data_IF_518944569192
#
_entry.id   IF_518944569192
#
_cell.length_a   1.000
_cell.length_b   1.000
_cell.length_c   1.000
_cell.angle_alpha   90.00
_cell.angle_beta   90.00
_cell.angle_gamma   90.00
#
_symmetry.space_group_name_H-M   'P 1'
#
loop_
_entity.id
_entity.type
_entity.pdbx_description
1 polymer ?
#
# COMPACT_ATOMS: atom_id res chain seq x y z
N UNK A 1 11.39 -51.54 38.72
CA UNK A 1 12.51 -50.75 37.65
C UNK A 1 11.93 -50.24 36.26
N UNK A 2 12.73 -49.28 36.43
CA UNK A 2 12.89 -47.92 35.20
C UNK A 2 11.60 -48.50 34.30
N UNK A 3 10.21 -47.77 34.04
CA UNK A 3 9.23 -47.04 33.00
C UNK A 3 9.42 -45.81 33.21
N UNK A 4 10.56 -45.44 32.75
CA UNK A 4 10.79 -43.69 32.35
C UNK A 4 11.58 -43.51 31.75
N UNK A 5 11.71 -44.10 30.50
CA UNK A 5 13.15 -44.12 29.14
C UNK A 5 12.26 -43.68 27.90
N UNK A 6 11.23 -44.63 27.85
CA UNK A 6 10.34 -44.44 26.78
C UNK A 6 9.52 -43.29 26.21
N UNK A 7 9.25 -42.35 27.20
CA UNK A 7 8.44 -41.18 26.68
C UNK A 7 9.57 -39.94 26.60
N UNK A 8 10.56 -40.36 27.10
CA UNK A 8 11.95 -39.20 27.20
C UNK A 8 12.35 -39.12 25.08
N UNK A 9 11.99 -40.10 24.84
CA UNK A 9 12.68 -40.46 23.19
C UNK A 9 11.31 -39.73 22.39
N UNK A 10 10.14 -39.50 22.75
CA UNK A 10 8.74 -39.07 22.40
C UNK A 10 8.82 -37.41 22.22
N UNK A 11 9.22 -37.09 23.67
CA UNK A 11 9.65 -35.73 24.06
C UNK A 11 10.55 -35.02 22.72
N UNK A 12 11.67 -35.81 22.96
CA UNK A 12 12.46 -34.97 21.74
C UNK A 12 12.39 -34.75 20.08
N UNK A 13 11.85 -36.01 19.83
CA UNK A 13 11.43 -36.32 18.18
C UNK A 13 10.19 -34.56 18.61
N UNK A 14 8.90 -34.38 19.40
CA UNK A 14 8.20 -33.55 19.44
C UNK A 14 8.81 -32.25 19.16
N UNK A 15 9.40 -31.93 19.82
CA UNK A 15 10.53 -30.97 20.23
C UNK A 15 11.35 -30.45 18.49
N UNK A 16 11.71 -31.29 17.78
CA UNK A 16 12.31 -31.20 16.58
C UNK A 16 11.22 -30.98 15.35
N UNK A 17 10.39 -31.89 15.82
CA UNK A 17 9.20 -31.45 14.88
C UNK A 17 8.75 -30.20 14.43
N UNK A 18 8.39 -29.94 16.37
CA UNK A 18 8.12 -28.44 16.51
C UNK A 18 8.50 -26.90 15.72
N UNK A 19 10.10 -27.58 15.71
CA UNK A 19 11.20 -26.25 15.52
C UNK A 19 11.24 -26.48 14.31
N UNK A 20 11.21 -27.77 13.33
CA UNK A 20 11.17 -27.33 11.86
C UNK A 20 9.80 -26.79 11.46
N UNK A 21 8.90 -26.91 11.79
CA UNK A 21 7.30 -26.50 11.31
C UNK A 21 7.25 -24.97 11.38
N UNK A 22 7.78 -24.10 12.78
CA UNK A 22 8.03 -23.37 13.12
C UNK A 22 9.30 -22.43 11.85
N UNK A 23 10.65 -23.17 11.64
CA UNK A 23 11.31 -22.65 10.71
C UNK A 23 10.60 -22.42 9.04
N UNK A 24 9.28 -23.31 8.92
CA UNK A 24 8.86 -23.68 7.51
C UNK A 24 7.91 -22.44 7.73
N UNK A 25 7.10 -22.19 8.58
CA UNK A 25 5.98 -20.92 9.28
C UNK A 25 7.04 -19.82 8.81
N UNK A 26 8.10 -19.90 9.48
CA UNK A 26 8.45 -18.29 9.49
C UNK A 26 9.86 -18.03 7.41
N UNK A 27 9.88 -19.24 6.57
CA UNK A 27 9.97 -19.16 5.80
C UNK A 27 8.73 -18.57 4.55
N UNK A 28 7.81 -19.49 4.96
CA UNK A 28 6.69 -19.27 4.47
C UNK A 28 6.43 -17.76 4.91
N UNK A 29 5.94 -17.08 5.77
CA UNK A 29 5.34 -15.48 6.51
C UNK A 29 6.53 -14.63 5.53
N UNK A 30 7.82 -14.86 5.65
CA UNK A 30 9.14 -14.29 5.12
C UNK A 30 8.60 -13.89 3.89
N UNK A 31 8.73 -15.11 3.28
CA UNK A 31 8.04 -14.50 1.63
C UNK A 31 6.80 -13.72 0.87
N UNK A 32 6.10 -14.16 2.42
CA UNK A 32 4.52 -13.47 2.07
C UNK A 32 4.62 -11.72 2.46
N UNK A 33 5.05 -11.90 3.64
CA UNK A 33 4.86 -10.73 3.94
C UNK A 33 5.87 -9.47 3.44
N UNK A 34 7.06 -9.99 3.05
CA UNK A 34 7.86 -8.85 1.75
C UNK A 34 6.51 -8.52 0.63
N UNK A 35 6.06 -9.40 0.14
CA UNK A 35 5.16 -8.73 -1.06
C UNK A 35 4.02 -8.17 -0.44
N UNK A 36 3.38 -8.31 1.00
CA UNK A 36 1.97 -7.86 1.31
C UNK A 36 2.97 -6.08 2.07
N UNK A 37 4.17 -5.95 2.22
CA UNK A 37 5.16 -4.96 2.84
C UNK A 37 5.44 -4.25 1.85
N UNK A 38 5.56 -4.76 0.43
CA UNK A 38 5.30 -3.42 -0.86
C UNK A 38 4.23 -3.10 -1.13
N UNK A 39 3.33 -3.80 -1.08
CA UNK A 39 1.59 -3.82 -1.40
C UNK A 39 1.10 -2.59 -0.24
N UNK A 40 1.44 -2.47 0.76
CA UNK A 40 0.60 -1.72 1.45
C UNK A 40 1.39 -0.41 1.66
N UNK A 41 2.91 -0.17 1.47
CA UNK A 41 3.51 0.76 1.17
C UNK A 41 3.47 1.57 0.14
N UNK A 42 3.04 0.87 -1.00
CA UNK A 42 2.37 1.42 -2.51
C UNK A 42 1.60 2.61 -2.61
N UNK A 43 2.15 3.88 -2.43
CA UNK A 43 1.33 5.27 -2.87
C UNK A 43 0.21 4.48 -3.66
N UNK A 44 0.38 3.95 -5.29
CA UNK A 44 -0.77 3.77 -6.26
C UNK A 44 -2.04 3.15 -5.55
N UNK A 45 -1.73 1.70 -4.48
CA UNK A 45 -2.23 0.78 -4.53
C UNK A 45 -3.36 1.31 -3.17
N UNK A 46 -3.30 2.35 -2.78
CA UNK A 46 -3.77 3.57 -1.45
C UNK A 46 -4.74 3.90 -2.11
N UNK A 47 -4.62 4.79 -3.50
CA UNK A 47 -5.17 5.35 -4.39
C UNK A 47 -5.06 6.88 -4.97
N UNK A 48 -3.47 6.99 -3.84
CA UNK A 48 -2.20 8.22 -4.13
C UNK A 48 -1.96 7.79 -5.92
N UNK A 49 -1.52 9.10 -6.16
CA UNK A 49 -0.51 9.48 -7.12
C UNK A 49 1.01 10.12 -6.91
N UNK A 50 2.07 9.57 -7.89
CA UNK A 50 3.33 9.88 -7.51
C UNK A 50 3.73 10.33 -8.72
N UNK A 51 4.22 12.09 -8.22
CA UNK A 51 4.11 12.65 -8.87
C UNK A 51 5.83 13.46 -8.28
N UNK A 52 6.87 13.98 -9.33
CA UNK A 52 7.99 13.84 -9.07
C UNK A 52 8.18 15.60 -8.21
N UNK A 53 7.30 16.32 -8.36
CA UNK A 53 7.69 17.45 -7.20
C UNK A 53 6.63 17.24 -6.51
N UNK A 54 6.66 17.85 -5.20
CA UNK A 54 5.93 18.18 -3.85
C UNK A 54 4.80 19.71 -4.66
N UNK A 55 5.69 20.56 -5.05
CA UNK A 55 4.60 21.59 -5.64
C UNK A 55 3.43 21.27 -6.23
N UNK A 56 3.82 20.22 -7.22
CA UNK A 56 2.52 19.96 -8.01
C UNK A 56 1.15 19.07 -7.30
N UNK A 57 2.39 18.17 -6.27
CA UNK A 57 0.74 17.53 -5.50
C UNK A 57 0.15 18.75 -4.00
N UNK A 58 0.79 19.76 -4.08
CA UNK A 58 -0.15 20.63 -2.83
C UNK A 58 -0.95 21.83 -4.26
N UNK A 59 -0.92 21.71 -5.14
CA UNK A 59 -1.80 22.08 -5.70
C UNK A 59 -2.95 21.48 -6.09
N UNK A 60 -3.10 20.08 -5.97
CA UNK A 60 -3.91 18.93 -6.34
C UNK A 60 -4.92 18.19 -4.99
N UNK A 61 -3.59 18.25 -4.15
CA UNK A 61 -3.59 17.33 -2.57
C UNK A 61 -2.55 17.62 -1.92
N UNK A 62 -2.74 16.74 -0.63
CA UNK A 62 -2.09 16.49 -0.02
C UNK A 62 -0.79 15.27 -0.23
N UNK A 63 0.58 15.78 0.32
CA UNK A 63 1.92 15.07 0.41
C UNK A 63 1.27 14.24 1.16
N UNK A 64 1.91 12.44 1.67
CA UNK A 64 2.40 11.89 2.23
C UNK A 64 3.78 11.60 2.43
N UNK A 65 4.68 10.96 3.25
CA UNK A 65 5.54 10.40 3.31
C UNK A 65 6.10 8.87 3.36
N UNK A 66 4.46 8.78 4.09
CA UNK A 66 4.28 7.28 4.60
C UNK A 66 4.43 6.68 3.99
N UNK A 67 4.11 6.58 2.68
CA UNK A 67 4.09 5.89 1.71
C UNK A 67 5.02 6.02 0.48
N UNK A 68 5.34 5.05 -0.09
CA UNK A 68 6.53 4.72 -1.28
C UNK A 68 5.93 5.20 -2.78
N UNK A 69 6.47 5.77 -3.01
CA UNK A 69 6.11 5.28 -4.74
C UNK A 69 7.38 4.82 -5.68
N UNK A 70 7.03 3.46 -6.61
CA UNK A 70 7.57 2.69 -7.36
C UNK A 70 8.68 3.50 -8.43
N UNK A 71 9.81 3.90 -7.60
CA UNK A 71 10.75 4.57 -8.55
C UNK A 71 11.82 3.57 -8.86
N UNK A 72 12.27 3.70 -9.96
CA UNK A 72 13.72 3.04 -10.95
C UNK A 72 14.21 3.36 -9.63
N UNK A 73 15.54 2.47 -9.62
CA UNK A 73 16.77 2.41 -9.28
C UNK A 73 18.00 3.62 -9.85
N UNK A 74 17.50 4.21 -10.88
CA UNK A 74 18.10 5.13 -11.25
C UNK A 74 17.95 6.62 -11.44
N UNK A 75 16.85 6.81 -10.32
CA UNK A 75 16.68 8.21 -10.88
C UNK A 75 17.49 8.69 -9.30
N UNK A 76 18.10 9.92 -9.57
CA UNK A 76 18.35 10.58 -7.94
C UNK A 76 17.75 11.32 -6.89
N UNK A 77 18.40 11.01 -6.32
CA UNK A 77 17.51 11.55 -4.85
C UNK A 77 16.53 13.08 -4.63
N UNK A 78 17.08 13.80 -5.76
CA UNK A 78 16.46 14.91 -6.15
C UNK A 78 15.09 15.19 -7.22
N UNK A 79 14.65 14.02 -7.77
CA UNK A 79 13.42 13.64 -8.30
C UNK A 79 12.68 12.16 -7.83
N UNK A 80 13.30 11.92 -6.43
CA UNK A 80 12.74 11.19 -5.80
C UNK A 80 10.85 11.42 -5.60
N UNK A 81 10.13 10.74 -6.44
CA UNK A 81 8.06 11.00 -6.62
C UNK A 81 7.87 10.92 -5.31
N UNK A 82 7.10 11.55 -4.29
CA UNK A 82 6.21 12.06 -3.57
C UNK A 82 4.81 11.23 -3.85
N UNK A 83 4.57 10.84 -2.70
CA UNK A 83 3.35 10.36 -2.89
C UNK A 83 2.15 11.62 -2.46
N UNK A 84 0.90 11.71 -3.45
CA UNK A 84 0.41 12.45 -3.18
C UNK A 84 -0.97 11.95 -3.88
N UNK A 85 -1.98 12.49 -2.16
CA UNK A 85 -3.42 12.03 -2.56
C UNK A 85 -4.19 13.20 -2.89
N UNK A 86 -4.60 13.01 -3.90
CA UNK A 86 -5.33 14.51 -4.10
C UNK A 86 -6.57 14.68 -3.62
N UNK A 87 -6.97 15.89 -3.19
CA UNK A 87 -8.34 15.63 -2.74
C UNK A 87 -9.27 15.76 -3.74
N UNK A 88 -9.71 14.52 -3.87
CA UNK A 88 -11.05 14.05 -5.10
C UNK A 88 -11.96 14.77 -4.40
N UNK A 89 -12.78 15.11 -5.39
CA UNK A 89 -13.85 15.96 -4.64
C UNK A 89 -15.10 15.26 -5.33
N UNK A 90 -16.15 15.38 -4.02
CA UNK A 90 -17.50 14.63 -3.66
C UNK A 90 -18.23 15.00 -4.85
N UNK A 91 -19.12 14.01 -4.83
CA UNK A 91 -20.15 14.51 -5.58
C UNK A 91 -20.70 15.94 -5.60
N UNK A 92 -21.26 16.57 -6.17
CA UNK A 92 -21.49 17.90 -6.45
C UNK A 92 -20.72 19.10 -6.59
N UNK A 93 -19.25 18.62 -5.89
CA UNK A 93 -18.37 19.39 -6.37
C UNK A 93 -17.42 20.06 -7.50
N UNK A 94 -17.28 21.23 -7.67
CA UNK A 94 -16.94 21.79 -9.21
C UNK A 94 -15.56 20.80 -9.51
N UNK A 95 -15.23 20.15 -10.61
CA UNK A 95 -14.79 19.53 -11.21
C UNK A 95 -14.12 19.87 -12.61
N UNK A 96 -12.51 19.79 -12.97
CA UNK A 96 -12.22 20.03 -14.52
C UNK A 96 -12.28 19.00 -15.10
N UNK A 97 -11.65 17.57 -14.72
CA UNK A 97 -11.17 16.50 -15.34
C UNK A 97 -11.62 15.51 -14.42
N UNK A 98 -12.42 14.01 -15.04
CA UNK A 98 -12.67 13.19 -14.59
C UNK A 98 -11.97 12.73 -13.51
N UNK A 99 -10.65 12.59 -13.24
CA UNK A 99 -9.77 12.20 -12.47
C UNK A 99 -10.11 13.08 -10.71
N UNK A 100 -10.91 13.82 -10.65
CA UNK A 100 -10.64 14.73 -10.20
C UNK A 100 -11.84 14.39 -9.15
N UNK A 101 -12.77 13.29 -9.17
CA UNK A 101 -14.00 13.07 -8.79
C UNK A 101 -13.16 11.35 -7.64
N UNK A 102 -14.03 11.14 -6.82
CA UNK A 102 -13.88 10.69 -5.49
C UNK A 102 -14.18 9.36 -6.08
N UNK A 103 -15.58 9.37 -7.01
CA UNK A 103 -16.14 8.53 -8.00
C UNK A 103 -16.82 9.13 -9.02
N UNK A 104 -17.42 8.79 -10.34
CA UNK A 104 -18.11 9.00 -11.02
C UNK A 104 -17.31 10.45 -11.74
N UNK A 105 -17.98 10.49 -12.82
CA UNK A 105 -17.22 11.66 -14.17
C UNK A 105 -17.90 12.86 -13.91
N UNK A 106 -16.62 13.67 -14.52
CA UNK A 106 -17.15 15.58 -14.05
C UNK A 106 -17.92 15.84 -15.34
N UNK A 107 -19.03 16.07 -14.66
CA UNK A 107 -20.24 16.33 -15.58
C UNK A 107 -20.44 17.45 -15.70
N UNK A 108 -21.58 18.12 -16.91
CA UNK A 108 -21.87 19.88 -16.68
C UNK A 108 -23.29 19.56 -16.24
N UNK A 109 -23.52 20.24 -14.98
CA UNK A 109 -24.56 20.51 -14.45
C UNK A 109 -25.44 21.46 -14.71
N UNK A 110 -26.17 21.69 -16.15
CA UNK A 110 -27.06 23.12 -16.58
C UNK A 110 -27.99 23.26 -15.28
N UNK A 111 -28.46 24.31 -14.43
CA UNK A 111 -28.57 25.78 -15.32
C UNK A 111 -27.48 26.42 -15.57
N UNK A 112 -25.76 26.07 -14.64
CA UNK A 112 -25.18 27.00 -14.21
C UNK A 112 -23.94 27.05 -14.79
N UNK A 113 -23.86 26.25 -16.15
CA UNK A 113 -22.52 25.68 -16.56
C UNK A 113 -21.09 24.97 -16.03
N UNK A 114 -21.58 24.83 -14.85
CA UNK A 114 -20.57 24.30 -13.87
C UNK A 114 -20.37 22.59 -13.38
N UNK A 115 -19.29 22.19 -14.33
CA UNK A 115 -18.99 21.07 -14.45
C UNK A 115 -18.75 20.52 -12.83
N UNK A 116 -19.73 19.62 -12.62
CA UNK A 116 -19.40 18.68 -11.51
C UNK A 116 -19.22 17.50 -11.11
N UNK A 117 -18.41 16.84 -10.04
CA UNK A 117 -18.59 15.56 -10.07
C UNK A 117 -20.17 14.95 -9.64
N UNK A 118 -19.98 13.83 -10.36
CA UNK A 118 -21.57 12.72 -10.33
C UNK A 118 -21.24 11.53 -9.48
#
# INVERSE_FOLDING_TARGET
>A
MKKGSADMWWIIIGAVIALVVLIILMVIFTGKTNILESGLLDCQGKGGSCDFTASECITKGTVSHAFECSNPANIPEESKKVCCFGVKKASGEGCEKNSDCISGTCEIRTPLATKVCT
#
